data_IF_866665568675
#
_entry.id   IF_866665568675
#
_cell.length_a   1.000
_cell.length_b   1.000
_cell.length_c   1.000
_cell.angle_alpha   90.00
_cell.angle_beta   90.00
_cell.angle_gamma   90.00
#
_symmetry.space_group_name_H-M   'P 1'
#
loop_
_entity.id
_entity.type
_entity.pdbx_description
1 polymer ?
#
# COMPACT_ATOMS: atom_id res chain seq x y z
N UNK A 1 40.59 -22.04 -50.45
CA UNK A 1 38.93 -21.99 -49.90
C UNK A 1 38.97 -21.59 -48.49
N UNK A 2 38.81 -19.95 -48.32
CA UNK A 2 38.49 -19.32 -47.50
C UNK A 2 37.00 -19.70 -46.45
N UNK A 3 36.72 -19.85 -45.35
CA UNK A 3 35.65 -20.05 -44.63
C UNK A 3 35.41 -18.63 -43.78
N UNK A 4 34.54 -17.94 -44.39
CA UNK A 4 33.92 -17.20 -43.76
C UNK A 4 32.90 -17.61 -42.64
N UNK A 5 33.60 -17.30 -41.45
CA UNK A 5 32.51 -17.72 -39.53
C UNK A 5 31.87 -16.44 -39.99
N UNK A 6 30.32 -16.52 -40.23
CA UNK A 6 29.57 -15.72 -39.53
C UNK A 6 29.17 -15.48 -38.16
N UNK A 7 29.71 -14.27 -37.01
CA UNK A 7 29.28 -14.66 -35.46
C UNK A 7 28.44 -13.62 -35.84
N UNK A 8 26.80 -13.94 -35.03
CA UNK A 8 25.57 -13.87 -35.02
C UNK A 8 25.82 -12.85 -33.29
N UNK A 9 25.94 -11.82 -33.98
CA UNK A 9 25.79 -11.01 -32.42
C UNK A 9 24.68 -10.94 -31.62
N UNK A 10 23.92 -12.12 -31.06
CA UNK A 10 22.59 -11.93 -30.38
C UNK A 10 22.43 -10.41 -29.28
N UNK A 11 22.14 -9.32 -29.99
CA UNK A 11 22.14 -7.85 -29.32
C UNK A 11 21.05 -8.57 -28.50
N UNK A 12 21.09 -8.94 -26.91
CA UNK A 12 20.16 -9.20 -25.84
C UNK A 12 19.58 -7.68 -25.70
N UNK A 13 18.38 -7.56 -26.14
CA UNK A 13 17.64 -5.76 -25.83
C UNK A 13 17.16 -6.02 -24.25
N UNK A 14 18.13 -5.87 -23.25
CA UNK A 14 17.82 -5.03 -22.04
C UNK A 14 16.41 -4.16 -21.98
N UNK A 15 15.37 -4.62 -22.20
CA UNK A 15 14.12 -3.67 -21.82
C UNK A 15 14.24 -3.30 -20.47
N UNK A 16 14.20 -2.46 -20.88
CA UNK A 16 14.43 -1.16 -18.84
C UNK A 16 12.61 -2.03 -18.31
N UNK A 17 13.11 -2.80 -16.84
CA UNK A 17 12.04 -2.99 -16.05
C UNK A 17 11.28 -1.70 -15.78
N UNK A 18 10.16 -1.15 -16.99
CA UNK A 18 9.87 0.34 -16.27
C UNK A 18 9.32 0.06 -14.95
N UNK A 19 9.61 1.07 -14.29
CA UNK A 19 9.02 1.11 -13.05
C UNK A 19 7.65 1.49 -12.81
N UNK A 20 7.02 1.00 -12.60
CA UNK A 20 5.09 1.13 -12.56
C UNK A 20 5.23 2.82 -11.64
N UNK A 21 4.49 3.78 -12.64
CA UNK A 21 4.36 5.15 -12.62
C UNK A 21 2.90 4.77 -11.74
N UNK A 22 2.97 5.05 -10.28
CA UNK A 22 1.43 4.77 -9.61
C UNK A 22 0.77 6.36 -9.33
N UNK A 23 1.81 7.48 -10.06
CA UNK A 23 1.19 8.66 -9.87
C UNK A 23 0.34 9.25 -11.35
N UNK A 24 0.81 7.66 -12.48
CA UNK A 24 -0.33 7.78 -13.91
C UNK A 24 -1.28 6.62 -13.85
N UNK A 25 -1.89 6.02 -13.08
CA UNK A 25 -2.84 5.17 -12.55
C UNK A 25 -4.01 5.42 -14.43
N UNK A 26 -3.78 3.96 -14.48
CA UNK A 26 -4.52 4.04 -15.72
C UNK A 26 -5.65 2.76 -15.33
N UNK A 27 -5.78 2.37 -14.29
CA UNK A 27 -7.21 1.60 -13.91
C UNK A 27 -8.24 2.04 -13.76
N UNK A 28 -9.00 1.83 -14.71
CA UNK A 28 -9.61 2.10 -15.17
C UNK A 28 -11.10 0.60 -14.86
N UNK A 29 -12.17 0.87 -14.07
CA UNK A 29 -13.44 -0.26 -13.76
C UNK A 29 -13.69 -0.31 -15.08
N UNK A 30 -13.91 0.59 -15.51
CA UNK A 30 -15.30 0.91 -16.87
C UNK A 30 -14.84 0.05 -18.34
N UNK A 31 -13.36 -0.48 -18.04
CA UNK A 31 -12.11 -0.66 -18.94
C UNK A 31 -11.21 -1.76 -18.85
N UNK A 32 -11.78 -2.93 -18.50
CA UNK A 32 -10.91 -4.21 -17.66
C UNK A 32 -9.72 -4.17 -18.48
N UNK A 33 -9.54 -4.02 -19.62
CA UNK A 33 -7.99 -4.33 -20.03
C UNK A 33 -7.18 -3.57 -19.49
N UNK A 34 -7.44 -2.15 -18.75
CA UNK A 34 -6.38 -1.77 -18.19
C UNK A 34 -6.45 -1.84 -16.90
N UNK A 35 -6.78 -2.53 -16.24
CA UNK A 35 -6.80 -3.46 -14.95
C UNK A 35 -5.64 -4.84 -15.14
N UNK A 36 -5.35 -4.92 -16.44
CA UNK A 36 -3.94 -6.21 -16.45
C UNK A 36 -2.93 -5.35 -16.61
N UNK A 37 -2.29 -3.99 -15.99
CA UNK A 37 -1.45 -3.50 -15.50
C UNK A 37 -0.91 -4.24 -14.26
N UNK A 38 0.22 -4.32 -13.99
CA UNK A 38 1.11 -5.41 -12.79
C UNK A 38 0.11 -3.81 -11.97
N UNK A 39 1.05 -2.84 -12.11
CA UNK A 39 -0.02 -1.53 -10.85
C UNK A 39 -1.00 -1.53 -10.55
N UNK A 40 -2.31 -2.49 -11.17
CA UNK A 40 -3.87 -2.30 -11.19
C UNK A 40 -4.26 -3.51 -10.71
N UNK A 41 -2.95 -4.52 -9.99
CA UNK A 41 -3.77 -6.16 -9.74
C UNK A 41 -4.53 -5.24 -8.09
N UNK A 42 -4.20 -4.82 -7.55
CA UNK A 42 -5.01 -4.61 -5.97
C UNK A 42 -6.27 -3.99 -6.86
N UNK A 43 -6.51 -3.30 -7.71
CA UNK A 43 -7.60 -2.66 -7.79
C UNK A 43 -8.58 -3.90 -8.50
N UNK A 44 -8.10 -4.73 -9.69
CA UNK A 44 -8.44 -6.07 -9.88
C UNK A 44 -8.88 -7.20 -8.80
N UNK A 45 -8.44 -7.14 -7.85
CA UNK A 45 -8.96 -7.78 -6.59
C UNK A 45 -9.79 -7.57 -6.17
N UNK A 46 -9.84 -6.08 -5.72
CA UNK A 46 -11.11 -5.38 -5.02
C UNK A 46 -11.98 -5.74 -5.70
N UNK A 47 -12.50 -5.62 -7.31
CA UNK A 47 -13.32 -5.92 -8.04
C UNK A 47 -13.91 -6.83 -8.17
N UNK A 48 -13.17 -8.23 -7.94
CA UNK A 48 -13.38 -9.36 -7.90
C UNK A 48 -13.96 -9.80 -6.76
N UNK A 49 -13.92 -9.32 -5.46
CA UNK A 49 -14.99 -9.53 -4.52
C UNK A 49 -16.14 -9.04 -4.17
N UNK A 50 -17.27 -9.78 -3.20
CA UNK A 50 -18.41 -9.34 -2.82
C UNK A 50 -18.33 -7.80 -2.48
N UNK A 51 -19.54 -7.03 -3.18
CA UNK A 51 -19.82 -5.50 -2.67
C UNK A 51 -19.32 -5.02 -1.38
N UNK A 52 -19.63 -6.11 -0.59
CA UNK A 52 -19.50 -5.48 0.44
C UNK A 52 -18.57 -6.65 1.89
N UNK A 53 -17.74 -6.38 2.49
CA UNK A 53 -17.60 -4.60 3.11
C UNK A 53 -16.96 -3.77 2.44
N UNK A 54 -16.94 -2.35 3.36
CA UNK A 54 -16.29 -1.49 2.37
C UNK A 54 -14.73 -1.29 2.27
N UNK A 55 -14.26 -2.02 3.49
CA UNK A 55 -12.99 -2.50 3.31
C UNK A 55 -13.00 -3.82 3.32
N UNK A 56 -11.66 -4.21 2.42
CA UNK A 56 -11.54 -5.89 2.37
C UNK A 56 -10.35 -6.01 2.75
N UNK A 57 -10.12 -6.93 2.83
CA UNK A 57 -8.40 -7.40 3.74
C UNK A 57 -7.97 -8.94 2.65
N UNK A 58 -6.63 -8.80 2.00
CA UNK A 58 -6.00 -9.91 1.53
C UNK A 58 -4.70 -9.92 2.38
N UNK A 59 -4.50 -11.30 1.53
CA UNK A 59 -3.24 -11.33 2.12
C UNK A 59 -2.04 -11.15 1.11
N UNK A 60 -0.30 -10.28 1.75
CA UNK A 60 0.47 -9.73 0.60
C UNK A 60 0.71 -10.98 0.20
N UNK A 61 0.95 -10.88 -0.83
CA UNK A 61 1.00 -12.30 -1.92
C UNK A 61 2.46 -12.00 -2.34
N UNK A 62 3.20 -11.11 -1.85
CA UNK A 62 5.04 -11.28 -1.78
C UNK A 62 5.53 -11.70 -0.71
N UNK A 63 6.12 -13.02 -1.51
CA UNK A 63 6.71 -14.66 -1.15
C UNK A 63 8.00 -13.90 0.43
N UNK A 64 8.54 -12.74 0.30
CA UNK A 64 8.93 -11.92 1.19
C UNK A 64 8.10 -11.88 2.24
N UNK A 65 6.88 -11.37 2.64
CA UNK A 65 6.67 -10.70 3.81
C UNK A 65 4.97 -11.52 3.59
N UNK A 66 5.32 -12.76 4.16
CA UNK A 66 4.35 -13.74 4.75
C UNK A 66 3.22 -13.68 5.53
N UNK A 67 3.87 -12.66 6.48
CA UNK A 67 3.01 -12.11 7.91
C UNK A 67 2.17 -11.07 7.87
N UNK A 68 1.76 -10.39 6.55
CA UNK A 68 1.52 -9.07 6.09
C UNK A 68 0.05 -9.43 6.07
N UNK A 69 -0.90 -8.74 5.75
CA UNK A 69 -2.17 -7.86 5.32
C UNK A 69 -2.17 -6.84 4.60
N UNK A 70 -3.12 -6.59 3.57
CA UNK A 70 -3.62 -5.19 3.43
C UNK A 70 -5.02 -5.01 3.62
N UNK A 71 -5.47 -4.07 3.78
CA UNK A 71 -6.35 -3.36 3.93
C UNK A 71 -6.94 -2.99 2.78
N UNK A 72 -7.65 -2.95 1.66
CA UNK A 72 -7.90 -2.05 0.53
C UNK A 72 -9.43 -1.95 0.60
N UNK A 73 -9.62 -0.39 0.53
CA UNK A 73 -11.02 0.25 0.25
C UNK A 73 -11.52 -0.53 -1.32
N UNK A 74 -13.01 -0.25 -0.72
CA UNK A 74 -13.55 -0.26 -2.05
C UNK A 74 -13.47 0.94 -3.13
N UNK A 75 -13.03 2.18 -2.43
CA UNK A 75 -13.37 3.31 -2.72
C UNK A 75 -12.10 3.26 -3.88
N UNK A 76 -12.51 3.57 -5.63
CA UNK A 76 -11.42 4.27 -6.28
C UNK A 76 -11.38 5.28 -6.62
N UNK A 77 -9.96 6.01 -5.55
CA UNK A 77 -9.90 7.10 -6.26
C UNK A 77 -9.36 7.85 -7.08
N UNK A 78 -9.43 9.09 -7.72
CA UNK A 78 -8.85 9.94 -9.20
C UNK A 78 -7.20 10.18 -9.06
N UNK A 79 -7.24 10.77 -7.68
CA UNK A 79 -5.71 11.38 -7.37
C UNK A 79 -4.91 10.13 -7.10
N UNK A 80 -3.85 10.29 -7.39
CA UNK A 80 -2.70 9.59 -6.81
C UNK A 80 -2.74 9.14 -5.41
N UNK A 81 -2.70 10.32 -4.21
CA UNK A 81 -3.09 9.97 -3.08
C UNK A 81 -4.57 9.86 -2.62
N UNK A 82 -5.33 8.71 -2.94
CA UNK A 82 -6.62 8.48 -3.18
C UNK A 82 -7.13 8.78 -1.54
N UNK A 83 -6.81 8.81 -0.52
CA UNK A 83 -6.79 9.21 0.98
C UNK A 83 -7.48 10.66 0.86
N UNK A 84 -6.98 11.59 -0.41
CA UNK A 84 -7.82 13.02 -0.22
C UNK A 84 -9.30 12.56 -1.25
N UNK A 85 -9.56 11.87 -1.75
CA UNK A 85 -10.78 11.83 -2.17
C UNK A 85 -11.52 11.80 -1.65
N UNK A 86 -11.66 10.74 -0.27
CA UNK A 86 -12.10 10.25 0.54
C UNK A 86 -12.84 11.30 1.67
N UNK A 87 -14.39 11.02 1.62
CA UNK A 87 -14.41 11.93 2.95
C UNK A 87 -13.61 11.62 4.33
N UNK A 88 -14.06 12.43 4.96
CA UNK A 88 -13.49 11.78 6.78
C UNK A 88 -14.20 11.19 7.56
N UNK A 89 -15.55 10.79 6.99
CA UNK A 89 -16.33 9.41 7.88
C UNK A 89 -15.48 8.19 6.96
N UNK A 90 -15.12 8.37 5.43
CA UNK A 90 -14.78 7.20 4.81
C UNK A 90 -13.53 6.76 5.48
N UNK A 91 -12.45 7.86 5.46
CA UNK A 91 -10.84 7.60 6.11
C UNK A 91 -11.34 7.00 7.46
N UNK A 92 -11.71 7.66 8.33
CA UNK A 92 -12.08 7.17 9.52
C UNK A 92 -12.35 5.57 9.31
N UNK A 93 -13.36 5.19 8.65
CA UNK A 93 -14.32 4.00 8.58
C UNK A 93 -13.01 2.44 7.62
N UNK A 94 -11.95 3.32 6.81
CA UNK A 94 -10.94 2.46 6.33
C UNK A 94 -10.10 2.60 7.96
N UNK A 95 -9.55 3.61 8.50
CA UNK A 95 -8.65 3.58 9.23
C UNK A 95 -9.25 2.59 10.61
N UNK A 96 -9.97 3.04 10.97
CA UNK A 96 -10.57 1.86 12.26
C UNK A 96 -10.82 0.58 11.30
N UNK A 97 -11.29 -0.16 10.04
CA UNK A 97 -11.14 -1.46 9.83
C UNK A 97 -9.29 -1.86 9.68
N UNK A 98 -8.73 -1.04 9.52
CA UNK A 98 -7.09 -1.62 8.77
C UNK A 98 -6.62 -1.96 10.77
N UNK A 99 -7.16 -1.09 11.71
CA UNK A 99 -6.47 -1.05 13.08
C UNK A 99 -7.21 -2.23 13.78
N UNK A 100 -8.32 -2.53 13.93
CA UNK A 100 -9.38 -3.86 14.13
C UNK A 100 -9.03 -5.11 13.47
N UNK A 101 -8.43 -5.10 12.18
CA UNK A 101 -7.79 -6.00 11.84
C UNK A 101 -6.38 -6.17 12.73
N UNK A 102 -5.45 -5.08 12.12
CA UNK A 102 -3.92 -5.25 13.00
C UNK A 102 -3.95 -5.86 14.24
N UNK A 103 -5.37 -5.27 15.42
CA UNK A 103 -5.64 -5.86 16.89
C UNK A 103 -6.01 -7.29 16.37
N UNK A 104 -7.22 -7.72 15.84
CA UNK A 104 -7.33 -9.16 15.45
C UNK A 104 -6.16 -10.16 15.63
N UNK A 105 -5.17 -9.64 15.01
CA UNK A 105 -4.40 -10.38 14.35
C UNK A 105 -2.94 -10.81 15.14
N UNK A 106 -2.58 -9.45 16.17
CA UNK A 106 -1.61 -9.15 16.55
C UNK A 106 -1.18 -8.44 18.32
N UNK A 107 -2.52 -8.81 18.12
CA UNK A 107 -2.91 -7.74 19.65
C UNK A 107 -2.41 -6.86 19.66
N UNK A 108 -2.41 -6.11 20.97
CA UNK A 108 -1.38 -5.12 21.18
C UNK A 108 0.08 -4.47 20.55
N UNK A 109 0.72 -5.33 19.60
CA UNK A 109 2.00 -5.11 18.91
C UNK A 109 1.52 -4.86 17.65
N UNK A 110 0.24 -4.71 16.94
CA UNK A 110 0.36 -4.45 16.17
C UNK A 110 0.77 -3.19 15.25
N UNK A 111 0.53 -3.05 13.81
CA UNK A 111 1.35 -1.68 13.41
C UNK A 111 0.53 -1.78 11.85
N UNK A 112 0.64 -0.58 11.36
CA UNK A 112 0.02 -0.62 10.00
C UNK A 112 0.38 0.76 9.72
N UNK A 113 0.68 0.59 8.07
CA UNK A 113 1.18 1.89 7.38
C UNK A 113 1.03 1.85 6.15
N UNK A 114 0.81 3.08 5.29
CA UNK A 114 0.73 3.54 3.94
C UNK A 114 1.88 4.07 3.45
N UNK A 115 2.30 3.62 2.38
CA UNK A 115 3.66 4.04 1.71
C UNK A 115 3.16 5.21 0.91
N UNK A 116 4.41 5.99 1.49
CA UNK A 116 4.26 7.49 0.03
C UNK A 116 4.21 6.70 -1.61
N UNK A 117 4.03 7.84 -2.55
CA UNK A 117 4.12 7.32 -4.02
C UNK A 117 5.52 6.69 -4.53
N UNK A 118 6.46 7.12 -3.88
CA UNK A 118 7.97 7.10 -4.74
C UNK A 118 8.20 5.62 -4.22
N UNK A 119 7.54 4.92 -3.66
CA UNK A 119 7.30 3.32 -2.69
C UNK A 119 6.34 2.57 -3.14
N UNK A 120 5.46 3.13 -3.53
CA UNK A 120 4.34 2.49 -3.84
C UNK A 120 4.38 1.71 -5.23
N UNK A 121 3.42 0.61 -5.21
CA UNK A 121 3.75 -0.50 -6.29
C UNK A 121 2.54 -0.86 -7.38
N UNK A 122 1.76 -0.30 -6.49
CA UNK A 122 0.18 -0.27 -6.74
C UNK A 122 -0.58 0.75 -6.64
N UNK A 123 -1.41 1.13 -7.85
CA UNK A 123 -2.44 1.98 -7.74
C UNK A 123 -3.74 2.14 -6.87
N UNK A 124 -4.13 1.04 -6.77
CA UNK A 124 -5.26 1.01 -5.72
C UNK A 124 -4.61 1.87 -4.09
N UNK A 125 -5.24 2.58 -3.42
CA UNK A 125 -5.00 2.64 -2.14
C UNK A 125 -5.46 1.00 -1.17
N UNK A 126 -3.83 1.44 -0.15
CA UNK A 126 -3.60 0.16 0.46
C UNK A 126 -3.05 0.58 1.74
N UNK A 127 -3.24 -0.18 2.82
CA UNK A 127 -2.77 -0.36 3.75
C UNK A 127 -1.95 -1.35 4.56
N UNK A 128 -0.80 -1.57 4.23
CA UNK A 128 -0.20 -2.71 4.98
C UNK A 128 -0.28 -2.97 6.50
N UNK A 129 -0.58 -4.30 6.95
CA UNK A 129 -0.88 -4.52 8.58
C UNK A 129 0.16 -5.92 8.85
N UNK A 130 0.70 -5.47 10.19
CA UNK A 130 1.75 -6.04 10.23
C UNK A 130 1.89 -6.16 12.07
N UNK A 131 3.04 -6.91 12.29
CA UNK A 131 3.52 -6.76 13.35
C UNK A 131 4.46 -5.63 13.79
N UNK A 132 4.19 -4.63 14.36
CA UNK A 132 5.29 -3.44 14.32
C UNK A 132 6.95 -4.19 14.62
N UNK A 133 7.82 -3.59 14.16
CA UNK A 133 8.93 -4.19 14.29
C UNK A 133 9.54 -3.59 16.11
N UNK A 134 10.52 -4.30 16.73
CA UNK A 134 10.87 -3.84 18.06
C UNK A 134 11.88 -2.92 17.29
N UNK A 135 12.14 -1.37 18.07
CA UNK A 135 12.83 -0.86 17.93
C UNK A 135 12.65 0.12 17.21
N UNK A 136 11.27 -0.11 16.22
CA UNK A 136 10.86 1.09 15.01
C UNK A 136 10.81 2.48 15.58
N UNK A 137 10.12 2.19 16.53
CA UNK A 137 9.81 3.72 17.61
C UNK A 137 11.18 4.94 17.07
N UNK A 138 10.57 5.77 16.95
CA UNK A 138 11.10 7.36 16.99
C UNK A 138 10.54 8.36 17.55
N UNK A 139 11.38 9.94 17.55
CA UNK A 139 10.51 11.07 18.54
C UNK A 139 9.77 11.61 17.54
N UNK A 140 9.87 10.80 15.84
CA UNK A 140 9.18 11.57 15.20
C UNK A 140 7.19 11.63 14.89
N UNK A 141 6.40 12.07 15.80
CA UNK A 141 5.48 11.43 15.75
C UNK A 141 4.36 12.46 16.54
N UNK A 142 2.74 12.29 15.93
CA UNK A 142 1.87 13.02 16.65
C UNK A 142 1.13 11.79 17.61
N UNK A 143 0.94 12.29 18.35
CA UNK A 143 0.02 11.68 19.48
C UNK A 143 -2.04 12.11 19.23
N UNK A 144 -2.59 10.75 18.69
CA UNK A 144 -3.81 11.08 18.13
C UNK A 144 -4.98 10.20 19.32
N UNK A 145 -6.27 10.11 19.15
CA UNK A 145 -7.40 9.98 20.13
C UNK A 145 -7.68 8.81 19.60
N UNK A 146 -7.50 8.62 18.33
CA UNK A 146 -7.97 7.66 17.59
C UNK A 146 -8.25 7.78 15.84
N UNK A 147 -8.86 7.10 15.44
CA UNK A 147 -8.73 6.61 13.65
C UNK A 147 -9.16 8.09 12.95
N UNK A 148 -10.26 8.69 13.81
CA UNK A 148 -10.47 10.16 13.03
C UNK A 148 -9.58 11.40 12.91
N UNK A 149 -8.33 11.12 13.68
CA UNK A 149 -7.45 12.06 14.14
C UNK A 149 -6.43 11.40 13.26
N UNK A 150 -6.19 10.48 12.66
CA UNK A 150 -4.79 10.19 11.86
C UNK A 150 -4.69 11.02 10.80
N UNK A 151 -4.03 12.02 10.42
CA UNK A 151 -4.18 12.98 9.55
C UNK A 151 -3.99 12.32 7.94
N UNK A 152 -4.30 12.89 6.76
CA UNK A 152 -3.94 12.91 5.67
C UNK A 152 -2.52 12.95 5.48
N UNK A 153 -1.79 12.23 4.46
CA UNK A 153 -0.35 11.98 4.40
C UNK A 153 -0.01 13.52 3.64
N UNK A 154 0.93 14.19 3.55
CA UNK A 154 1.35 15.09 2.85
C UNK A 154 1.35 14.12 1.26
N UNK A 155 1.14 15.36 -0.07
CA UNK A 155 1.14 14.88 -1.36
C UNK A 155 2.48 14.14 -1.55
N UNK A 156 2.19 12.86 -1.93
CA UNK A 156 3.95 11.89 -1.87
C UNK A 156 4.52 11.29 -0.99
N UNK A 157 3.93 11.48 0.60
CA UNK A 157 4.33 11.24 1.51
C UNK A 157 3.81 9.80 1.90
N UNK A 158 4.20 8.79 3.35
CA UNK A 158 3.80 7.50 3.71
C UNK A 158 3.47 8.44 5.02
N UNK A 159 2.43 7.57 6.06
CA UNK A 159 2.38 7.21 7.25
C UNK A 159 2.70 6.13 7.99
N UNK A 160 2.89 6.08 9.40
CA UNK A 160 2.49 4.56 9.68
C UNK A 160 2.07 4.91 11.11
N UNK A 161 1.32 4.03 11.67
CA UNK A 161 0.50 4.17 12.89
C UNK A 161 1.08 2.62 14.00
N UNK A 162 0.67 3.23 15.39
CA UNK A 162 1.02 1.66 15.71
C UNK A 162 -0.06 2.44 17.43
N UNK A 163 -0.38 1.21 18.14
CA UNK A 163 -0.77 1.82 19.64
C UNK A 163 0.35 2.81 20.66
N UNK A 164 -0.03 3.18 21.33
CA UNK A 164 0.50 3.64 22.67
C UNK A 164 0.02 4.20 23.86
N UNK A 165 -0.66 3.07 24.30
CA UNK A 165 -1.57 2.86 25.81
C UNK A 165 -3.06 2.90 24.64
N UNK A 166 -4.18 4.00 25.77
CA UNK A 166 -5.27 4.37 24.90
C UNK A 166 -5.39 5.36 23.65
N UNK A 167 -3.71 5.51 23.22
CA UNK A 167 -3.99 6.51 22.31
C UNK A 167 -3.11 5.71 21.08
N UNK A 168 -2.81 6.51 20.02
CA UNK A 168 -2.25 6.12 18.54
C UNK A 168 -1.33 6.98 18.38
N UNK A 169 0.20 6.50 18.27
CA UNK A 169 1.32 7.27 17.50
C UNK A 169 0.87 7.37 16.18
N UNK A 170 1.28 8.60 15.33
CA UNK A 170 1.19 8.48 13.72
C UNK A 170 2.40 9.26 13.36
N UNK A 171 3.26 8.31 12.94
CA UNK A 171 4.63 8.64 12.38
C UNK A 171 4.10 9.52 10.82
N UNK A 172 4.53 10.82 10.69
CA UNK A 172 4.49 11.19 9.10
C UNK A 172 5.82 11.37 8.09
N UNK A 173 5.87 12.13 7.36
CA UNK A 173 7.11 11.65 6.44
C UNK A 173 8.09 10.74 5.85
N UNK A 174 7.24 9.51 6.31
CA UNK A 174 7.89 8.00 6.41
C UNK A 174 7.41 7.65 5.29
N UNK A 175 8.44 7.60 4.11
CA UNK A 175 7.97 7.51 2.21
C UNK A 175 7.70 6.02 2.32
N UNK A 176 8.36 5.07 3.58
CA UNK A 176 8.64 3.99 2.99
C UNK A 176 8.07 2.86 4.73
N UNK A 177 6.94 3.36 4.82
CA UNK A 177 6.08 3.43 6.62
C UNK A 177 6.03 1.48 6.58
N UNK A 178 5.87 0.98 5.46
CA UNK A 178 6.02 -0.65 5.42
C UNK A 178 7.24 -1.24 6.27
N UNK A 179 7.86 -0.53 5.87
CA UNK A 179 9.84 -1.31 6.87
C UNK A 179 9.32 -1.21 8.01
N UNK A 180 8.64 -0.17 8.48
CA UNK A 180 8.44 -0.68 9.84
C UNK A 180 7.80 -2.08 10.88
N UNK A 181 7.33 -2.64 9.60
CA UNK A 181 6.54 -4.01 10.12
C UNK A 181 7.40 -5.02 9.68
N UNK A 182 6.84 -6.22 10.33
CA UNK A 182 7.59 -7.30 10.36
C UNK A 182 7.25 -7.86 8.53
N UNK A 183 8.19 -8.27 8.30
CA UNK A 183 7.97 -9.23 7.05
C UNK A 183 6.99 -10.58 7.05
#
# INVERSE_FOLDING_TARGET
VSTLRWFAILALWLLPLSRADVRACLCDVARPETMAARECSLCRDVEAMPAEPQTVFVRDTNPNKPNRWLALPRFHGKSPQQLLDMTAPERTAYWSAAIAKGREVWGDEWGIAMNGLEKRTQCHAHIHIGKLLEGSENDHFVVVDGPADIPVPRDGDGLWVHPAGDKLHVHTDEPAGELKLLR
#
